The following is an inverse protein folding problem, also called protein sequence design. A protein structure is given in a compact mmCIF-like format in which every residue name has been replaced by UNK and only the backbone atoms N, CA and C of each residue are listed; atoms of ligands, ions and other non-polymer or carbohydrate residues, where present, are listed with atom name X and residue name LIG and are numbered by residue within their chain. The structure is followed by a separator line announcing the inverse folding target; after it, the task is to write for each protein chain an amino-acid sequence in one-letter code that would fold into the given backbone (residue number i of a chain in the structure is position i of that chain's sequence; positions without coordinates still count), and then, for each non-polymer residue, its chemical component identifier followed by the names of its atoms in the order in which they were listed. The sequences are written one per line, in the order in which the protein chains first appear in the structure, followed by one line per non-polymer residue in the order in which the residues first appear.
data_IF_536416854280
#
_entry.id   IF_536416854280
#
_cell.length_a   1.000
_cell.length_b   1.000
_cell.length_c   1.000
_cell.angle_alpha   90.00
_cell.angle_beta   90.00
_cell.angle_gamma   90.00
#
_symmetry.space_group_name_H-M   'P 1'
#
loop_
_entity.id
_entity.type
_entity.pdbx_description
1 polymer ?
#
# COMPACT_ATOMS: atom_id res chain seq x y z
N UNK A 1 1.87 5.27 21.56
CA UNK A 1 1.49 4.07 22.14
C UNK A 1 1.98 3.87 23.26
N UNK A 2 1.00 3.21 24.37
CA UNK A 2 1.97 2.80 25.56
C UNK A 2 2.58 1.94 25.35
N UNK A 3 3.15 1.05 26.73
CA UNK A 3 4.19 -0.06 26.84
C UNK A 3 3.57 -1.04 26.50
N UNK A 4 2.10 -1.21 27.21
CA UNK A 4 1.25 -2.68 27.08
C UNK A 4 0.62 -2.49 25.20
N UNK A 5 0.51 -1.33 24.92
CA UNK A 5 -0.10 -1.33 23.39
C UNK A 5 0.68 -2.58 22.85
N UNK A 6 2.60 -1.94 22.67
CA UNK A 6 3.59 -2.26 22.34
C UNK A 6 3.93 -3.82 22.32
N UNK A 7 3.42 -4.51 23.53
CA UNK A 7 3.30 -5.39 23.93
C UNK A 7 2.56 -6.36 23.18
N UNK A 8 1.18 -6.08 23.54
CA UNK A 8 0.07 -6.61 22.66
C UNK A 8 0.46 -6.89 21.20
N UNK A 9 0.64 -5.56 20.55
CA UNK A 9 1.53 -5.88 19.16
C UNK A 9 2.69 -6.29 18.48
N UNK A 10 3.25 -6.53 19.47
CA UNK A 10 4.96 -7.41 19.11
C UNK A 10 5.38 -8.48 19.69
N UNK A 11 4.74 -9.08 20.51
CA UNK A 11 4.36 -10.17 21.32
C UNK A 11 5.56 -10.14 22.26
N UNK A 12 6.38 -9.55 22.37
CA UNK A 12 8.14 -9.58 22.71
C UNK A 12 7.51 -9.71 24.51
N UNK A 13 8.50 -10.44 25.32
CA UNK A 13 8.73 -10.21 26.23
C UNK A 13 9.33 -8.80 26.75
N UNK A 14 8.71 -8.60 28.06
CA UNK A 14 8.69 -6.86 28.75
C UNK A 14 9.85 -6.53 28.64
N UNK A 15 10.89 -7.23 28.94
CA UNK A 15 12.42 -7.31 29.48
C UNK A 15 12.92 -6.77 27.94
N UNK A 16 12.56 -7.90 26.98
CA UNK A 16 13.24 -7.22 25.27
C UNK A 16 12.27 -5.80 25.13
N UNK A 17 11.31 -5.56 24.90
CA UNK A 17 10.65 -4.43 24.60
C UNK A 17 11.49 -3.37 25.33
N UNK A 18 11.45 -3.36 26.43
CA UNK A 18 11.75 -2.26 27.05
C UNK A 18 13.75 -1.57 26.66
N UNK A 19 14.38 -2.93 26.79
CA UNK A 19 15.52 -2.99 26.13
C UNK A 19 15.75 -2.37 24.20
N UNK A 20 15.04 -2.74 23.76
CA UNK A 20 14.54 -2.16 22.32
C UNK A 20 14.53 -0.83 21.95
N UNK A 21 13.54 -0.26 22.84
CA UNK A 21 12.44 0.92 23.22
C UNK A 21 14.22 2.07 23.83
N UNK A 22 14.50 1.63 24.76
CA UNK A 22 15.78 2.74 25.27
C UNK A 22 16.67 2.64 24.27
N UNK A 23 17.14 1.47 23.22
CA UNK A 23 17.87 1.54 22.32
C UNK A 23 17.32 2.34 21.18
N UNK A 24 16.37 2.73 20.57
CA UNK A 24 15.07 3.44 19.53
C UNK A 24 15.34 4.87 20.18
N UNK A 25 15.32 5.39 21.82
CA UNK A 25 15.17 6.70 22.33
C UNK A 25 16.61 7.01 22.37
N UNK A 26 17.90 6.11 22.89
CA UNK A 26 19.14 6.67 22.28
C UNK A 26 19.43 7.30 20.91
N UNK A 27 18.62 6.26 20.19
CA UNK A 27 19.33 6.63 18.78
C UNK A 27 18.10 7.84 18.34
N UNK A 28 17.26 8.03 19.07
CA UNK A 28 16.13 9.45 18.30
C UNK A 28 15.28 9.02 17.83
N UNK A 29 15.24 8.03 17.26
CA UNK A 29 13.87 7.01 16.60
C UNK A 29 12.46 7.17 17.11
N UNK A 30 12.63 7.19 18.39
CA UNK A 30 11.58 6.91 19.63
C UNK A 30 11.34 8.08 20.56
N UNK A 31 10.19 9.22 20.66
CA UNK A 31 10.19 9.64 21.60
C UNK A 31 9.22 9.51 22.94
N UNK A 32 9.48 9.71 23.88
CA UNK A 32 8.74 9.77 25.15
C UNK A 32 7.82 10.69 25.39
N UNK A 33 6.77 10.88 25.92
CA UNK A 33 5.97 11.85 26.53
C UNK A 33 4.92 10.91 27.48
N UNK A 34 4.84 11.05 28.68
CA UNK A 34 4.22 11.07 29.89
C UNK A 34 3.93 9.31 29.71
N UNK A 35 5.13 8.57 29.52
CA UNK A 35 4.62 6.97 29.38
C UNK A 35 4.10 6.81 28.01
N UNK A 36 4.05 7.77 27.30
CA UNK A 36 3.47 7.54 25.76
C UNK A 36 4.76 7.47 24.72
N UNK A 37 4.67 6.25 23.81
CA UNK A 37 5.43 5.91 22.98
C UNK A 37 5.34 7.01 21.70
N UNK A 38 6.32 7.45 20.79
CA UNK A 38 6.06 8.07 19.75
C UNK A 38 7.03 8.31 18.97
N UNK A 39 6.87 8.00 17.60
CA UNK A 39 8.35 8.23 16.88
C UNK A 39 8.89 9.78 17.26
N UNK A 40 10.31 9.33 17.12
CA UNK A 40 11.16 10.37 17.32
C UNK A 40 11.49 11.25 16.06
N UNK A 41 12.14 12.35 15.92
CA UNK A 41 12.48 13.30 15.30
C UNK A 41 13.81 12.63 13.91
N UNK A 42 14.61 11.81 14.06
CA UNK A 42 15.25 10.99 13.20
C UNK A 42 14.66 10.37 12.36
N UNK A 43 13.14 9.82 12.61
CA UNK A 43 11.92 9.29 11.36
C UNK A 43 11.73 10.14 10.41
N UNK A 44 12.04 11.96 10.12
CA UNK A 44 11.99 12.72 9.76
C UNK A 44 13.13 12.43 8.25
N UNK A 45 14.29 12.45 9.05
CA UNK A 45 15.47 12.00 8.27
C UNK A 45 15.38 10.78 7.18
N UNK A 46 14.95 9.46 8.14
CA UNK A 46 14.38 8.66 7.37
C UNK A 46 13.63 9.41 6.11
N UNK A 47 12.10 9.24 6.48
CA UNK A 47 11.18 10.05 5.49
C UNK A 47 11.94 10.74 4.44
N UNK A 48 12.95 11.73 4.56
CA UNK A 48 13.29 13.00 3.97
C UNK A 48 14.44 11.93 3.14
N UNK A 49 15.71 10.94 3.51
CA UNK A 49 16.01 10.24 2.63
C UNK A 49 14.83 9.12 1.02
N UNK A 50 14.01 8.74 2.41
CA UNK A 50 13.22 7.95 1.42
C UNK A 50 12.90 8.76 0.03
N UNK A 51 12.12 9.90 0.28
CA UNK A 51 12.06 11.01 -1.12
C UNK A 51 12.91 11.56 -1.56
N UNK A 52 14.19 11.60 -0.97
CA UNK A 52 15.03 12.35 -2.10
C UNK A 52 15.48 10.96 -2.88
N UNK A 53 15.17 9.52 -2.50
CA UNK A 53 15.86 8.35 -3.56
C UNK A 53 15.28 7.20 -3.56
N UNK A 54 13.98 7.48 -3.87
CA UNK A 54 12.83 6.81 -4.44
C UNK A 54 12.77 6.62 -5.88
N UNK A 55 13.71 6.27 -6.22
CA UNK A 55 13.59 5.82 -7.97
C UNK A 55 11.66 5.35 -8.26
N UNK A 56 11.33 4.79 -7.44
CA UNK A 56 9.76 4.23 -7.80
C UNK A 56 8.71 5.67 -7.61
N UNK A 57 8.96 6.51 -6.19
CA UNK A 57 8.23 7.42 -6.29
C UNK A 57 8.39 8.36 -7.49
N UNK A 58 9.62 8.86 -7.87
CA UNK A 58 10.10 9.77 -9.00
C UNK A 58 9.60 9.36 -10.50
N UNK A 59 9.44 8.21 -10.66
CA UNK A 59 9.49 7.48 -11.78
C UNK A 59 7.83 7.71 -12.33
N UNK A 60 6.91 7.27 -10.75
CA UNK A 60 5.57 7.42 -10.79
C UNK A 60 4.64 8.88 -10.90
N UNK A 61 5.49 9.88 -10.17
CA UNK A 61 4.95 11.11 -9.89
C UNK A 61 4.55 11.92 -10.85
N UNK A 62 4.84 11.93 -12.57
CA UNK A 62 4.44 12.31 -13.65
C UNK A 62 2.84 11.99 -14.09
N UNK A 63 2.96 10.51 -13.91
CA UNK A 63 1.56 9.42 -14.15
C UNK A 63 0.47 9.73 -13.09
N UNK A 64 1.16 9.48 -12.11
CA UNK A 64 0.02 9.84 -10.55
C UNK A 64 -0.16 11.22 -10.96
N UNK A 65 0.23 12.46 -11.40
CA UNK A 65 -0.62 13.61 -11.63
C UNK A 65 -1.26 13.88 -12.13
N UNK A 66 -1.16 13.02 -13.53
CA UNK A 66 -1.68 12.86 -14.78
C UNK A 66 -2.87 12.85 -14.63
N UNK A 67 -3.01 11.20 -13.63
CA UNK A 67 -4.52 10.56 -13.17
C UNK A 67 -4.85 10.86 -12.53
N UNK A 68 -4.54 12.11 -11.06
CA UNK A 68 -5.41 12.46 -10.06
C UNK A 68 -5.54 13.96 -10.86
N UNK A 69 -5.37 14.59 -12.31
CA UNK A 69 -6.04 15.34 -12.92
C UNK A 69 -7.26 15.00 -13.69
N UNK A 70 -6.92 13.88 -14.08
CA UNK A 70 -7.93 13.11 -15.38
C UNK A 70 -9.06 12.81 -14.33
N UNK A 71 -8.48 12.03 -12.94
CA UNK A 71 -10.36 11.30 -12.27
C UNK A 71 -10.83 12.46 -11.42
N UNK A 72 -9.79 13.47 -11.02
CA UNK A 72 -10.31 14.61 -9.60
C UNK A 72 -10.79 13.75 -8.30
N UNK A 73 -9.79 12.44 -8.75
CA UNK A 73 -9.95 11.39 -7.65
C UNK A 73 -8.66 11.65 -6.38
N UNK A 74 -8.56 10.20 -5.35
CA UNK A 74 -7.10 10.47 -5.02
C UNK A 74 -6.36 9.00 -5.72
N UNK A 75 -5.01 9.15 -5.69
CA UNK A 75 -4.78 8.55 -6.22
C UNK A 75 -3.07 7.90 -5.57
N UNK A 76 -3.36 6.96 -5.11
CA UNK A 76 -1.82 6.63 -4.43
C UNK A 76 -1.12 5.58 -5.29
N UNK A 77 0.27 5.45 -4.28
CA UNK A 77 1.21 4.86 -4.72
C UNK A 77 1.57 3.89 -3.69
N UNK A 78 1.29 2.66 -3.74
CA UNK A 78 1.08 1.63 -2.95
C UNK A 78 2.38 0.92 -3.04
N UNK A 79 2.77 -0.12 -1.62
CA UNK A 79 3.88 -1.11 -1.88
C UNK A 79 3.39 -1.93 -0.85
N UNK A 80 3.86 -3.16 -1.11
CA UNK A 80 3.26 -4.58 0.05
C UNK A 80 4.87 -4.17 0.62
N UNK A 81 4.66 -3.93 2.32
CA UNK A 81 5.60 -4.36 3.41
C UNK A 81 5.17 -5.50 4.56
N UNK A 82 5.57 -6.59 4.60
CA UNK A 82 5.13 -7.77 4.75
C UNK A 82 3.56 -7.89 5.12
N UNK A 83 2.83 -7.83 5.63
CA UNK A 83 1.74 -8.67 5.69
C UNK A 83 0.68 -7.13 5.77
N UNK A 84 1.22 -5.74 5.04
CA UNK A 84 0.85 -4.49 4.91
C UNK A 84 0.68 -3.65 3.84
N UNK A 85 -0.51 -3.12 2.82
CA UNK A 85 -0.15 -1.88 2.33
C UNK A 85 0.14 -0.65 2.46
N UNK A 86 1.27 -0.53 2.42
CA UNK A 86 1.65 1.22 2.51
C UNK A 86 1.52 1.73 1.48
N UNK A 87 1.41 3.40 1.87
CA UNK A 87 1.02 4.08 0.97
C UNK A 87 2.35 4.89 1.06
N UNK A 88 3.05 4.80 -0.16
CA UNK A 88 4.65 5.72 -0.34
C UNK A 88 4.36 6.86 -0.90
N UNK A 89 3.41 7.30 -1.92
CA UNK A 89 3.15 8.69 -2.43
C UNK A 89 1.65 8.40 -2.84
N UNK A 90 0.88 9.97 -2.08
CA UNK A 90 -0.31 10.57 -2.57
C UNK A 90 -0.48 11.67 -3.69
N UNK A 91 -1.42 11.83 -4.13
CA UNK A 91 -2.21 13.22 -4.52
C UNK A 91 -3.62 12.58 -4.15
N UNK A 92 -3.99 13.92 -3.47
CA UNK A 92 -5.49 13.64 -2.91
C UNK A 92 -6.53 14.13 -3.92
N UNK A 93 -7.33 14.21 -3.69
CA UNK A 93 -9.23 14.56 -4.19
C UNK A 93 -8.57 16.45 -3.85
N UNK A 94 -9.50 17.42 -4.42
CA UNK A 94 -9.60 18.70 -4.89
C UNK A 94 -11.23 18.58 -3.70
N UNK A 95 -11.99 17.72 -3.65
CA UNK A 95 -13.02 17.43 -3.03
C UNK A 95 -12.67 17.22 -1.47
N UNK A 96 -13.84 17.68 -0.49
CA UNK A 96 -13.87 17.74 0.51
C UNK A 96 -14.26 16.47 1.21
N UNK A 97 -15.09 15.85 0.33
CA UNK A 97 -15.00 14.28 0.74
C UNK A 97 -14.22 13.51 -0.32
N UNK A 98 -13.44 12.85 0.74
CA UNK A 98 -12.26 12.39 -0.53
C UNK A 98 -12.08 10.77 0.80
N UNK A 99 -10.87 10.01 0.68
CA UNK A 99 -10.88 8.93 1.27
C UNK A 99 -9.60 9.25 2.23
N UNK A 100 -9.92 7.85 3.07
CA UNK A 100 -9.01 8.63 4.28
C UNK A 100 -7.43 7.68 4.65
N UNK A 101 -7.34 7.34 3.23
CA UNK A 101 -5.95 6.81 3.15
C UNK A 101 -4.83 7.83 2.62
N UNK A 102 -3.76 7.85 3.34
CA UNK A 102 -3.16 8.55 3.18
C UNK A 102 -1.44 8.23 3.29
N UNK A 103 -0.46 9.25 2.64
CA UNK A 103 0.87 8.88 2.52
C UNK A 103 1.78 8.80 3.78
N UNK A 104 2.07 7.45 3.83
CA UNK A 104 2.98 6.74 5.30
C UNK A 104 2.26 5.92 6.33
N UNK A 105 0.26 5.91 5.96
CA UNK A 105 -0.22 5.28 5.99
C UNK A 105 -0.35 3.96 6.03
N UNK A 106 -0.17 2.60 6.96
CA UNK A 106 -0.09 1.37 6.39
C UNK A 106 -1.64 0.83 6.88
N UNK A 107 -1.98 -0.30 5.97
CA UNK A 107 -3.45 -1.07 6.17
C UNK A 107 -2.84 -2.59 5.94
N UNK A 108 -3.88 -3.50 6.23
CA UNK A 108 -3.68 -5.14 6.49
C UNK A 108 -3.89 -5.24 5.10
N UNK A 109 -3.12 -6.45 4.55
CA UNK A 109 -2.91 -6.70 2.91
C UNK A 109 -3.85 -7.89 2.86
N UNK A 110 -5.23 -7.82 2.90
CA UNK A 110 -6.17 -8.24 2.80
C UNK A 110 -7.14 -8.15 1.93
N UNK A 111 -7.66 -7.14 2.26
CA UNK A 111 -8.88 -6.38 1.30
C UNK A 111 -8.99 -5.33 0.71
N UNK A 112 -9.54 -4.95 -0.60
CA UNK A 112 -9.72 -3.95 -1.14
C UNK A 112 -8.72 -3.83 -2.67
N UNK A 113 -9.24 -3.30 -3.55
CA UNK A 113 -8.05 -3.03 -4.37
C UNK A 113 -6.64 -3.48 -4.82
N UNK A 114 -6.37 -2.19 -3.88
CA UNK A 114 -4.63 -2.07 -3.27
C UNK A 114 -4.18 -3.87 -2.75
N UNK A 115 -4.70 -3.88 -2.00
CA UNK A 115 -4.19 -5.40 -1.33
C UNK A 115 -4.30 -6.37 -2.73
N UNK A 116 -5.63 -6.61 -3.22
CA UNK A 116 -5.74 -7.66 -4.02
C UNK A 116 -4.73 -6.94 -5.35
N UNK A 117 -4.33 -6.15 -5.59
CA UNK A 117 -3.28 -5.97 -6.84
C UNK A 117 -2.24 -6.78 -6.20
N UNK A 118 -1.58 -6.24 -5.23
CA UNK A 118 -0.23 -6.45 -4.34
C UNK A 118 -0.23 -8.17 -4.63
N UNK A 119 -1.44 -8.95 -3.70
CA UNK A 119 -1.38 -10.21 -3.65
C UNK A 119 -1.04 -10.70 -5.15
N UNK A 120 -2.19 -10.39 -6.12
CA UNK A 120 -2.04 -11.15 -7.30
C UNK A 120 -0.62 -11.05 -8.02
N UNK A 121 0.11 -10.52 -7.63
CA UNK A 121 1.83 -9.87 -8.54
C UNK A 121 2.73 -9.94 -7.81
N UNK A 122 2.85 -10.28 -6.45
CA UNK A 122 3.50 -10.99 -5.29
C UNK A 122 4.01 -12.37 -6.21
N UNK A 123 5.17 -12.84 -5.67
CA UNK A 123 6.03 -14.09 -5.75
C UNK A 123 4.70 -14.95 -4.90
N UNK A 124 4.64 -16.50 -5.24
CA UNK A 124 3.90 -17.73 -4.95
C UNK A 124 4.17 -17.96 -3.37
N UNK A 125 6.02 -17.50 -3.07
CA UNK A 125 6.55 -17.81 -1.73
C UNK A 125 5.90 -16.78 -0.89
N UNK A 126 5.68 -15.33 -1.11
CA UNK A 126 5.57 -14.66 -0.50
C UNK A 126 4.12 -13.59 -0.15
N UNK A 127 3.41 -14.72 -0.86
CA UNK A 127 2.04 -14.43 -1.27
C UNK A 127 1.27 -15.57 -0.39
N UNK A 128 1.78 -17.15 -0.08
CA UNK A 128 1.99 -17.88 0.90
C UNK A 128 1.51 -17.63 1.81
N UNK A 129 2.87 -17.17 2.45
CA UNK A 129 3.38 -16.38 3.61
C UNK A 129 2.24 -15.63 4.05
N UNK A 130 1.88 -14.55 3.15
CA UNK A 130 0.82 -13.59 3.53
C UNK A 130 -0.42 -14.06 3.75
N UNK A 131 -1.02 -14.76 2.73
CA UNK A 131 -1.93 -15.61 2.99
C UNK A 131 -2.26 -16.31 4.50
N UNK A 132 -1.37 -17.21 4.94
CA UNK A 132 -1.41 -17.95 5.85
C UNK A 132 -0.90 -16.80 7.42
N UNK A 133 -0.98 -16.12 7.15
CA UNK A 133 -0.99 -14.99 8.50
C UNK A 133 -2.15 -13.90 8.45
N UNK A 134 -3.12 -13.93 7.23
CA UNK A 134 -4.17 -12.97 7.28
C UNK A 134 -5.13 -14.12 7.80
N UNK A 135 -5.54 -14.93 7.37
CA UNK A 135 -6.60 -16.36 7.06
C UNK A 135 -6.46 -17.00 8.47
N UNK A 136 -5.16 -17.21 9.22
CA UNK A 136 -5.38 -17.91 9.87
C UNK A 136 -6.09 -19.11 10.26
N UNK A 137 -5.80 -20.19 9.20
CA UNK A 137 -6.55 -21.34 8.70
C UNK A 137 -8.06 -21.07 8.22
N UNK A 138 -8.47 -20.23 7.70
CA UNK A 138 -9.58 -20.19 6.86
C UNK A 138 -9.54 -20.52 6.10
N UNK A 139 -9.67 -21.90 5.30
CA UNK A 139 -9.29 -22.29 3.87
C UNK A 139 -10.48 -22.29 3.15
N UNK A 140 -11.20 -22.15 3.42
CA UNK A 140 -12.73 -21.34 2.31
C UNK A 140 -12.31 -19.62 1.74
N UNK A 141 -12.11 -18.83 3.19
CA UNK A 141 -11.85 -17.49 2.62
C UNK A 141 -10.19 -17.39 1.59
N UNK A 142 -9.58 -18.04 2.00
CA UNK A 142 -8.50 -18.30 1.47
C UNK A 142 -8.55 -18.83 -0.52
N UNK A 143 -9.17 -19.63 -0.77
CA UNK A 143 -9.16 -20.37 -1.58
C UNK A 143 -10.20 -19.39 -2.58
N UNK A 144 -11.40 -18.74 -2.10
CA UNK A 144 -12.15 -17.59 -2.60
C UNK A 144 -11.02 -16.38 -3.08
N UNK A 145 -10.24 -16.36 -2.05
CA UNK A 145 -9.18 -14.81 -2.35
C UNK A 145 -8.61 -15.50 -3.71
N UNK A 146 -8.24 -16.63 -3.41
CA UNK A 146 -7.15 -17.32 -4.57
C UNK A 146 -7.58 -17.14 -5.69
N UNK A 147 -9.05 -17.53 -6.15
CA UNK A 147 -9.75 -17.13 -6.61
C UNK A 147 -9.77 -15.96 -8.25
N UNK A 148 -10.19 -15.05 -7.12
CA UNK A 148 -10.07 -13.18 -7.05
C UNK A 148 -8.31 -13.11 -7.85
N UNK A 149 -7.59 -13.27 -6.57
CA UNK A 149 -5.97 -13.28 -7.69
C UNK A 149 -5.67 -13.80 -9.24
N UNK A 150 -5.87 -14.75 -9.57
CA UNK A 150 -6.40 -15.62 -10.54
C UNK A 150 -6.59 -14.64 -11.77
N UNK A 151 -8.18 -14.64 -11.29
CA UNK A 151 -8.69 -13.06 -12.36
C UNK A 151 -8.30 -12.19 -12.09
N UNK A 152 -7.56 -11.13 -11.27
CA UNK A 152 -6.64 -10.08 -11.16
C UNK A 152 -5.75 -10.34 -12.11
N UNK A 153 -4.63 -11.78 -12.38
CA UNK A 153 -3.44 -11.62 -12.95
C UNK A 153 -4.05 -11.88 -14.44
N UNK A 154 -5.68 -12.52 -14.76
CA UNK A 154 -5.87 -12.33 -16.24
C UNK A 154 -6.01 -11.29 -16.86
N UNK A 155 -6.70 -10.13 -15.97
CA UNK A 155 -7.31 -9.49 -16.42
C UNK A 155 -6.02 -7.67 -16.51
N UNK A 156 -4.97 -7.97 -15.46
CA UNK A 156 -3.97 -6.68 -15.07
C UNK A 156 -4.23 -5.85 -14.39
N UNK A 157 -5.52 -5.83 -13.25
CA UNK A 157 -5.91 -5.21 -12.63
C UNK A 157 -6.73 -5.66 -11.35
N UNK A 158 -6.92 -4.76 -10.30
CA UNK A 158 -8.29 -4.96 -9.19
C UNK A 158 -9.32 -3.98 -9.16
N UNK A 159 -10.31 -4.27 -9.20
CA UNK A 159 -11.03 -3.30 -8.75
C UNK A 159 -11.98 -3.86 -7.29
N UNK A 160 -12.38 -3.08 -6.37
CA UNK A 160 -13.06 -3.25 -5.52
C UNK A 160 -14.24 -2.32 -4.81
N UNK A 161 -15.26 -2.26 -4.45
CA UNK A 161 -16.47 -1.74 -3.97
C UNK A 161 -16.68 -1.97 -2.56
N UNK A 162 -16.89 -1.09 -1.55
CA UNK A 162 -17.04 -1.19 -0.07
C UNK A 162 -16.29 -2.06 0.66
N UNK A 163 -15.15 -2.67 0.05
CA UNK A 163 -14.16 -3.94 0.91
C UNK A 163 -13.77 -3.23 2.01
N UNK A 164 -13.32 -2.21 2.19
CA UNK A 164 -12.54 -1.54 3.13
C UNK A 164 -12.77 -0.56 3.87
N UNK A 165 -13.63 1.09 3.42
CA UNK A 165 -14.62 1.57 3.61
C UNK A 165 -15.80 1.68 3.10
N UNK A 166 -16.81 1.50 3.62
CA UNK A 166 -18.69 1.31 3.26
C UNK A 166 -18.39 2.86 2.09
N UNK A 167 -18.86 2.76 0.68
CA UNK A 167 -19.05 3.45 -0.19
C UNK A 167 -17.54 4.42 -0.83
N UNK A 168 -16.83 3.25 -0.62
CA UNK A 168 -15.23 3.45 -1.34
C UNK A 168 -14.69 3.14 -2.34
N UNK A 169 -15.09 3.31 -3.86
CA UNK A 169 -14.64 2.57 -5.17
C UNK A 169 -13.26 2.32 -5.06
N UNK A 170 -12.43 1.44 -5.86
CA UNK A 170 -10.72 2.08 -5.95
C UNK A 170 -10.80 0.90 -7.13
N UNK A 171 -10.06 1.22 -8.17
CA UNK A 171 -8.95 0.41 -8.87
C UNK A 171 -7.19 0.56 -8.66
N UNK A 172 -6.75 -0.21 -8.65
CA UNK A 172 -5.43 -0.53 -8.91
C UNK A 172 -4.68 -1.85 -9.65
N UNK A 173 -3.69 -1.70 -10.50
CA UNK A 173 -2.81 -1.77 -11.22
C UNK A 173 -1.20 -1.74 -10.69
N UNK A 174 -1.11 -2.92 -10.54
CA UNK A 174 1.07 -3.28 -10.56
C UNK A 174 1.55 -2.73 -11.26
N UNK A 175 2.71 -2.31 -10.83
CA UNK A 175 3.59 -1.50 -11.19
C UNK A 175 5.06 -2.68 -11.14
N UNK A 176 5.24 -3.16 -12.30
CA UNK A 176 5.91 -4.06 -12.70
C UNK A 176 7.85 -3.27 -12.95
N UNK A 177 8.67 -3.66 -11.99
CA UNK A 177 10.66 -3.34 -11.92
C UNK A 177 11.41 -4.48 -12.35
N UNK A 178 12.75 -4.25 -13.03
CA UNK A 178 13.41 -5.56 -13.23
C UNK A 178 14.08 -5.64 -11.73
N UNK A 179 13.84 -6.61 -11.02
CA UNK A 179 15.24 -7.51 -10.29
C UNK A 179 15.84 -8.36 -11.33
N UNK A 180 17.03 -7.90 -11.69
CA UNK A 180 17.87 -8.79 -12.34
C UNK A 180 17.14 -9.43 -13.42
N UNK A 181 16.85 -10.89 -13.60
CA UNK A 181 16.19 -10.99 -14.71
C UNK A 181 14.37 -11.50 -14.57
N UNK A 182 14.17 -11.33 -13.86
CA UNK A 182 12.68 -11.33 -13.39
C UNK A 182 12.07 -9.90 -12.99
N UNK A 183 10.55 -10.28 -13.89
CA UNK A 183 10.20 -9.20 -13.38
C UNK A 183 9.35 -9.02 -12.25
N UNK A 184 9.19 -8.29 -10.77
CA UNK A 184 8.42 -8.39 -10.26
C UNK A 184 7.78 -7.54 -10.11
N UNK A 185 6.72 -7.51 -8.76
CA UNK A 185 5.57 -6.77 -8.81
C UNK A 185 6.03 -5.98 -6.97
N UNK A 186 6.15 -5.69 -6.77
CA UNK A 186 6.50 -4.94 -5.35
C UNK A 186 5.09 -3.91 -5.09
N UNK A 187 4.79 -3.01 -6.11
CA UNK A 187 4.02 -1.92 -5.80
C UNK A 187 2.97 -1.79 -7.20
N UNK A 188 2.08 -0.71 -6.36
CA UNK A 188 0.86 -0.42 -7.65
C UNK A 188 0.65 1.14 -7.13
N UNK A 189 -0.29 1.50 -8.62
CA UNK A 189 -0.96 2.60 -8.51
C UNK A 189 -2.35 2.38 -8.17
N UNK A 190 -2.50 2.91 -7.32
CA UNK A 190 -4.42 2.89 -6.75
C UNK A 190 -5.27 3.80 -7.16
N UNK A 191 -6.46 4.26 -7.65
CA UNK A 191 -6.72 5.01 -8.02
C UNK A 191 -8.27 5.00 -6.63
N UNK A 192 -8.54 6.11 -5.74
CA UNK A 192 -9.83 5.54 -5.22
C UNK A 192 -10.89 6.93 -5.06
N UNK A 193 -11.93 6.42 -5.34
CA UNK A 193 -12.90 7.15 -5.51
C UNK A 193 -14.38 7.35 -4.67
N UNK A 194 -15.40 8.32 -4.33
CA UNK A 194 -16.87 7.93 -3.34
C UNK A 194 -17.10 7.26 -4.58
N UNK A 195 -18.10 5.71 -3.89
CA UNK A 195 -18.85 4.88 -5.30
C UNK A 195 -19.75 5.88 -5.79
N UNK A 196 -20.32 6.73 -5.84
CA UNK A 196 -21.06 7.54 -6.07
C UNK A 196 -20.42 8.49 -7.27
N UNK A 197 -19.47 8.70 -7.30
CA UNK A 197 -18.76 9.65 -8.17
C UNK A 197 -18.11 8.29 -9.13
N UNK A 198 -18.03 7.60 -8.71
CA UNK A 198 -17.06 6.05 -10.10
C UNK A 198 -18.28 5.48 -10.96
N UNK A 199 -19.08 6.04 -10.25
CA UNK A 199 -20.77 5.06 -11.44
C UNK A 199 -20.67 5.76 -12.36
N UNK A 200 -20.55 5.25 -13.38
CA UNK A 200 -20.63 5.95 -14.91
C UNK A 200 -19.39 6.44 -15.66
N UNK A 201 -18.26 6.04 -14.82
CA UNK A 201 -16.87 6.79 -14.70
C UNK A 201 -15.81 5.19 -14.08
N UNK A 202 -16.08 4.45 -14.43
CA UNK A 202 -15.31 2.75 -13.91
C UNK A 202 -14.57 2.36 -15.11
N UNK A 203 -15.13 1.91 -16.55
CA UNK A 203 -13.90 1.90 -17.59
C UNK A 203 -12.89 2.73 -17.93
N UNK A 204 -13.86 4.37 -17.43
CA UNK A 204 -12.73 5.30 -17.84
C UNK A 204 -11.25 5.43 -16.39
N UNK A 205 -11.69 5.34 -15.40
CA UNK A 205 -10.88 4.91 -14.61
C UNK A 205 -9.44 4.03 -14.20
N UNK A 206 -10.33 2.38 -14.72
CA UNK A 206 -9.90 1.04 -14.83
C UNK A 206 -8.54 1.71 -16.27
N UNK A 207 -9.19 1.90 -17.37
CA UNK A 207 -8.55 2.00 -18.69
C UNK A 207 -7.46 3.35 -18.02
N UNK A 208 -7.69 4.26 -17.43
CA UNK A 208 -6.54 5.59 -17.14
C UNK A 208 -5.54 5.29 -15.87
N UNK A 209 -5.57 3.94 -15.05
CA UNK A 209 -5.15 3.79 -13.70
C UNK A 209 -4.23 2.36 -14.75
N UNK A 210 -4.23 1.71 -15.66
CA UNK A 210 -4.13 0.43 -16.18
C UNK A 210 -2.88 1.00 -17.48
N UNK A 211 -3.32 2.26 -17.96
CA UNK A 211 -2.45 3.15 -18.36
C UNK A 211 -1.47 3.94 -17.63
N UNK A 212 -1.53 4.64 -16.65
CA UNK A 212 -0.54 5.16 -15.67
C UNK A 212 0.33 3.89 -15.20
N UNK A 213 -0.17 2.67 -14.68
CA UNK A 213 0.86 1.90 -14.23
C UNK A 213 1.77 0.84 -15.37
N UNK A 214 1.27 0.94 -16.21
CA UNK A 214 2.33 0.69 -17.80
C UNK A 214 3.48 1.52 -17.97
N UNK A 215 2.95 2.68 -18.14
CA UNK A 215 3.84 3.78 -18.62
C UNK A 215 5.29 3.72 -16.96
N UNK A 216 4.56 3.54 -16.40
CA UNK A 216 5.75 3.41 -14.77
C UNK A 216 6.31 2.66 -14.91
N UNK A 217 5.75 1.33 -15.12
CA UNK A 217 6.44 0.32 -15.49
C UNK A 217 7.55 0.01 -16.43
N UNK A 218 7.28 0.73 -17.60
CA UNK A 218 8.21 1.32 -18.77
C UNK A 218 9.24 2.00 -18.25
N UNK A 219 9.04 2.91 -17.48
CA UNK A 219 10.41 3.50 -17.03
C UNK A 219 11.00 2.90 -15.81
N UNK A 220 10.87 2.31 -15.35
CA UNK A 220 11.27 1.19 -14.14
C UNK A 220 11.91 0.32 -14.23
N UNK A 221 11.98 0.25 -16.12
CA UNK A 221 12.71 -1.28 -16.95
C UNK A 221 13.78 -0.65 -17.88
N UNK A 222 14.26 0.61 -17.43
CA UNK A 222 15.05 1.61 -18.43
C UNK A 222 15.83 1.87 -17.75
N UNK A 223 16.07 2.18 -16.69
CA UNK A 223 16.66 2.60 -15.68
C UNK A 223 17.25 1.41 -14.64
#
# INVERSE_FOLDING_TARGET
MSAKDLLAVTGLAQSTLYRQIALLKRWGFVAEHAGYYAPGPISLQLAHGFDVNSLLVEASRNEMQKLARLSQESVGLVVAVKNQVMCVEMFDSEHSLRCSFERGRAVPLRAGASAKSLLAFMTDKVRADVLNSVFHGDSAGRAIVETELDAIRAQGYAVSDSEVDPGVWGVSAPIFHRIGRAASSGASITLMAPSTRAVGRESQFIDATVRAARCISERMQTD
#
